data_IF_769756802681
#
_entry.id   IF_769756802681
#
_cell.length_a   1.000
_cell.length_b   1.000
_cell.length_c   1.000
_cell.angle_alpha   90.00
_cell.angle_beta   90.00
_cell.angle_gamma   90.00
#
_symmetry.space_group_name_H-M   'P 1'
#
loop_
_entity.id
_entity.type
_entity.pdbx_description
1 polymer ?
#
# COMPACT_ATOMS: atom_id res chain seq x y z
N UNK A 1 -91.66 -19.43 -12.60
CA UNK A 1 -91.94 -18.64 -10.81
C UNK A 1 -90.41 -18.94 -10.20
N UNK A 2 -89.86 -17.99 -9.95
CA UNK A 2 -88.79 -17.89 -8.78
C UNK A 2 -87.66 -17.52 -8.92
N UNK A 3 -87.07 -16.40 -9.19
CA UNK A 3 -85.71 -15.60 -9.25
C UNK A 3 -85.38 -16.45 -7.82
N UNK A 4 -83.62 -16.81 -7.67
CA UNK A 4 -82.62 -15.91 -7.01
C UNK A 4 -80.98 -15.45 -7.22
N UNK A 5 -80.93 -14.09 -7.61
CA UNK A 5 -79.45 -13.76 -7.33
C UNK A 5 -78.48 -14.14 -6.59
N UNK A 6 -77.02 -13.92 -5.87
CA UNK A 6 -76.08 -14.07 -5.24
C UNK A 6 -74.81 -14.46 -5.40
N UNK A 7 -73.56 -14.18 -5.98
CA UNK A 7 -73.11 -12.76 -5.28
C UNK A 7 -71.79 -12.79 -5.84
N UNK A 8 -71.77 -11.51 -6.60
CA UNK A 8 -70.53 -11.04 -7.29
C UNK A 8 -69.00 -10.84 -6.13
N UNK A 9 -68.08 -11.84 -5.99
CA UNK A 9 -67.12 -11.68 -4.70
C UNK A 9 -65.82 -10.85 -5.95
N UNK A 10 -66.16 -9.57 -5.41
CA UNK A 10 -64.77 -8.89 -5.82
C UNK A 10 -63.66 -8.82 -5.48
N UNK A 11 -62.89 -9.91 -5.84
CA UNK A 11 -61.13 -9.55 -5.25
C UNK A 11 -60.72 -8.41 -5.52
N UNK A 12 -60.26 -7.33 -4.10
CA UNK A 12 -59.82 -6.39 -4.38
C UNK A 12 -58.28 -6.70 -4.11
N UNK A 13 -57.55 -6.76 -5.74
CA UNK A 13 -56.24 -6.52 -5.86
C UNK A 13 -55.57 -5.42 -4.96
N UNK A 14 -54.71 -5.63 -3.88
CA UNK A 14 -54.20 -5.19 -3.10
C UNK A 14 -52.81 -5.09 -4.05
N UNK A 15 -52.42 -4.16 -5.03
CA UNK A 15 -51.23 -4.04 -5.15
C UNK A 15 -50.16 -3.53 -4.67
N UNK A 16 -49.44 -4.51 -3.73
CA UNK A 16 -48.38 -3.94 -3.54
C UNK A 16 -47.36 -3.59 -4.71
N UNK A 17 -46.89 -2.02 -4.55
CA UNK A 17 -45.95 -1.47 -5.15
C UNK A 17 -44.77 -1.89 -4.63
N UNK A 18 -43.84 -2.98 -4.71
CA UNK A 18 -42.77 -2.93 -4.15
C UNK A 18 -41.73 -1.69 -4.65
N UNK A 19 -41.28 -1.14 -3.39
CA UNK A 19 -39.74 0.21 -3.84
C UNK A 19 -38.95 -0.87 -4.92
N UNK A 20 -38.55 0.31 -5.73
CA UNK A 20 -37.42 0.10 -6.69
C UNK A 20 -36.31 -0.37 -6.01
N UNK A 21 -35.48 -1.44 -5.78
CA UNK A 21 -34.10 -1.69 -5.45
C UNK A 21 -32.95 -0.82 -6.38
N UNK A 22 -32.85 0.24 -5.50
CA UNK A 22 -32.00 1.11 -5.12
C UNK A 22 -30.52 0.15 -5.69
N UNK A 23 -29.98 -0.41 -6.59
CA UNK A 23 -28.57 -1.31 -7.10
C UNK A 23 -27.57 -0.25 -6.37
N UNK A 24 -27.31 -0.67 -4.94
CA UNK A 24 -25.98 0.15 -4.47
C UNK A 24 -24.98 -0.38 -5.39
N UNK A 25 -24.69 0.52 -6.15
CA UNK A 25 -23.30 0.17 -6.83
C UNK A 25 -22.23 0.46 -5.23
N UNK A 26 -21.46 -0.67 -5.47
CA UNK A 26 -20.10 -0.81 -4.38
C UNK A 26 -19.41 -0.19 -5.26
N UNK A 27 -18.64 0.56 -4.48
CA UNK A 27 -17.68 1.01 -5.15
C UNK A 27 -16.12 -0.19 -5.31
N UNK A 28 -16.27 -0.74 -6.69
CA UNK A 28 -15.12 -1.23 -7.11
C UNK A 28 -13.51 -0.54 -6.50
N UNK A 29 -13.43 -1.01 -5.55
CA UNK A 29 -11.47 -1.04 -5.11
C UNK A 29 -11.36 -1.37 -5.93
N UNK A 30 -10.98 -0.97 -7.05
CA UNK A 30 -9.24 -1.10 -8.05
C UNK A 30 -8.77 -1.50 -6.89
N UNK A 31 -8.28 -3.04 -6.63
CA UNK A 31 -8.08 -3.33 -5.69
C UNK A 31 -6.65 -3.54 -6.24
N UNK A 32 -5.45 -3.10 -5.61
CA UNK A 32 -4.34 -2.88 -5.69
C UNK A 32 -3.66 -4.28 -6.63
N UNK A 33 -3.81 -4.64 -7.90
CA UNK A 33 -3.39 -5.99 -8.36
C UNK A 33 -2.09 -6.16 -8.16
N UNK A 34 -1.70 -6.70 -7.47
CA UNK A 34 0.01 -6.67 -7.44
C UNK A 34 0.15 -5.98 -6.69
N UNK A 35 0.02 -5.43 -5.36
CA UNK A 35 0.28 -4.53 -3.85
C UNK A 35 0.98 -5.47 -3.08
N UNK A 36 2.11 -5.80 -2.80
CA UNK A 36 2.56 -6.56 -1.41
C UNK A 36 3.61 -6.12 -0.71
N UNK A 37 4.22 -6.94 -0.57
CA UNK A 37 5.74 -7.39 0.65
C UNK A 37 6.81 -7.26 -0.23
N UNK A 38 6.98 -5.99 -1.70
CA UNK A 38 7.94 -6.50 -2.60
C UNK A 38 9.59 -7.29 -1.91
N UNK A 39 9.95 -6.78 -0.95
CA UNK A 39 11.17 -7.12 -0.46
C UNK A 39 11.32 -8.73 0.03
N UNK A 40 9.90 -8.81 0.61
CA UNK A 40 10.06 -10.39 0.96
C UNK A 40 9.56 -11.63 -0.42
N UNK A 41 8.78 -11.28 -1.45
CA UNK A 41 8.52 -11.83 -2.58
C UNK A 41 10.01 -12.22 -3.05
N UNK A 42 10.76 -10.76 -3.40
CA UNK A 42 12.42 -11.07 -3.94
C UNK A 42 13.47 -11.85 -2.99
N UNK A 43 13.11 -12.12 -1.57
CA UNK A 43 13.84 -13.05 -0.68
C UNK A 43 15.23 -11.97 -0.25
N UNK A 44 14.65 -10.33 -0.46
CA UNK A 44 15.57 -9.20 0.21
C UNK A 44 15.23 -8.12 1.30
N UNK A 45 14.42 -9.17 2.02
CA UNK A 45 13.61 -8.29 2.91
C UNK A 45 15.13 -8.19 4.28
N UNK A 46 15.49 -6.97 4.69
CA UNK A 46 15.69 -6.96 6.32
C UNK A 46 14.95 -7.30 7.21
N UNK A 47 16.11 -8.57 8.24
CA UNK A 47 15.29 -9.00 8.92
C UNK A 47 14.62 -8.29 10.38
N UNK A 48 14.82 -7.06 10.45
CA UNK A 48 14.13 -6.28 11.46
C UNK A 48 13.38 -5.23 11.03
N UNK A 49 12.76 -5.18 9.41
CA UNK A 49 11.96 -4.47 8.76
C UNK A 49 10.86 -4.87 8.71
N UNK A 50 9.87 -3.70 9.03
CA UNK A 50 8.56 -4.56 9.67
C UNK A 50 7.38 -3.86 8.39
N UNK A 51 6.81 -4.79 7.42
CA UNK A 51 6.18 -4.74 6.19
C UNK A 51 4.77 -3.35 7.19
N UNK A 52 4.63 -2.40 6.81
CA UNK A 52 3.45 -1.52 7.26
C UNK A 52 2.01 -1.36 6.08
N UNK A 53 2.61 -1.97 4.70
CA UNK A 53 1.53 -1.92 3.57
C UNK A 53 1.82 -1.65 2.39
N UNK A 54 1.04 -1.64 1.47
CA UNK A 54 1.40 -1.74 -0.10
C UNK A 54 -0.02 -0.54 -0.31
N UNK A 55 0.45 0.90 -1.05
CA UNK A 55 -0.88 1.08 -1.46
C UNK A 55 -0.62 1.56 -3.04
N UNK A 56 -1.83 2.19 -3.87
CA UNK A 56 -1.43 2.21 -5.26
C UNK A 56 -1.82 3.61 -5.22
N UNK A 57 -1.11 4.48 -6.24
CA UNK A 57 -0.57 6.03 -5.85
C UNK A 57 -0.94 6.09 -8.14
N UNK A 58 -2.74 6.34 -8.04
CA UNK A 58 -2.99 6.62 -9.02
C UNK A 58 -2.19 8.00 -10.04
N UNK A 59 -2.29 8.71 -8.69
CA UNK A 59 -2.33 10.20 -8.80
C UNK A 59 -0.81 10.80 -9.37
N UNK A 60 0.11 9.70 -8.77
CA UNK A 60 0.87 10.29 -8.42
C UNK A 60 1.90 9.63 -10.66
N UNK A 61 3.24 10.77 -10.67
CA UNK A 61 3.55 10.11 -12.18
C UNK A 61 3.53 8.36 -12.07
N UNK A 62 3.79 7.68 -12.81
CA UNK A 62 4.08 6.26 -13.07
C UNK A 62 3.65 5.42 -12.37
N UNK A 63 2.16 6.06 -11.91
CA UNK A 63 1.00 5.70 -10.95
C UNK A 63 1.45 4.21 -9.73
N UNK A 64 2.68 4.40 -9.22
CA UNK A 64 3.30 3.28 -8.40
C UNK A 64 2.22 3.05 -7.68
N UNK A 65 2.73 1.45 -7.36
CA UNK A 65 2.44 0.66 -6.29
C UNK A 65 3.71 0.84 -5.12
N UNK A 66 3.41 1.39 -4.03
CA UNK A 66 4.35 2.01 -3.24
C UNK A 66 3.72 0.77 -1.73
N UNK A 67 5.03 0.24 -1.28
CA UNK A 67 5.27 -0.66 -0.38
C UNK A 67 6.07 -0.28 0.42
N UNK A 68 5.84 -0.11 1.73
CA UNK A 68 6.24 0.78 3.09
C UNK A 68 6.62 -0.15 4.36
N UNK A 69 8.03 0.12 4.40
CA UNK A 69 8.65 -0.56 5.98
C UNK A 69 8.61 -0.09 7.10
N UNK A 70 8.92 -0.48 7.93
CA UNK A 70 9.34 0.32 9.44
C UNK A 70 10.45 -0.07 10.18
N UNK A 71 12.06 -0.01 10.67
CA UNK A 71 12.82 -0.36 10.54
C UNK A 71 13.10 0.33 12.20
N UNK A 72 13.29 -0.01 13.50
CA UNK A 72 13.74 0.40 14.89
C UNK A 72 15.13 1.11 14.01
N UNK A 73 15.46 2.29 15.16
CA UNK A 73 16.79 2.83 15.13
C UNK A 73 18.21 2.48 15.20
N UNK A 74 17.78 1.10 16.31
CA UNK A 74 18.38 0.35 16.42
C UNK A 74 19.23 -0.68 15.68
N UNK A 75 18.55 -0.80 14.38
CA UNK A 75 18.73 -1.88 13.35
C UNK A 75 18.86 -1.26 12.45
N UNK A 76 18.89 0.49 11.97
CA UNK A 76 18.98 1.13 10.94
C UNK A 76 20.27 0.77 10.45
N UNK A 77 21.38 0.88 11.35
CA UNK A 77 22.57 0.91 10.09
C UNK A 77 23.00 -0.90 9.86
N UNK A 78 22.57 -1.75 10.05
CA UNK A 78 22.30 -3.62 9.49
C UNK A 78 21.57 -3.29 8.69
N UNK A 79 20.37 -2.49 8.33
CA UNK A 79 19.55 -2.90 7.84
C UNK A 79 20.20 -1.93 6.32
N UNK A 80 20.72 -0.70 6.36
CA UNK A 80 21.18 0.44 5.40
C UNK A 80 22.37 -0.71 4.94
N UNK A 81 23.49 -1.40 5.62
CA UNK A 81 24.25 -2.03 5.38
C UNK A 81 23.68 -3.36 4.26
N UNK A 82 22.56 -4.17 4.75
CA UNK A 82 22.15 -4.97 3.77
C UNK A 82 21.65 -4.28 2.64
N UNK A 83 20.65 -3.06 2.61
CA UNK A 83 20.09 -2.69 1.40
C UNK A 83 21.17 -2.34 0.56
N UNK A 84 22.20 -1.42 0.65
CA UNK A 84 23.72 -1.15 -0.01
C UNK A 84 24.00 -2.84 -0.56
N UNK A 85 24.10 -3.53 -0.21
CA UNK A 85 24.58 -4.85 -0.18
C UNK A 85 23.98 -5.65 -1.62
N UNK A 86 22.66 -5.88 -0.97
CA UNK A 86 21.22 -6.21 -1.95
C UNK A 86 20.26 -5.74 -3.07
N UNK A 87 20.85 -4.60 -3.20
CA UNK A 87 19.83 -3.51 -4.07
C UNK A 87 20.71 -2.59 -4.10
N UNK A 88 21.64 -2.25 -3.81
CA UNK A 88 22.50 -1.43 -4.48
C UNK A 88 22.29 0.53 -3.20
N UNK A 89 21.48 0.52 -2.37
CA UNK A 89 20.74 1.06 -1.75
C UNK A 89 21.78 2.55 -1.33
N UNK A 90 21.43 3.73 -1.76
CA UNK A 90 22.18 5.20 -1.58
C UNK A 90 22.75 5.02 0.28
N UNK A 91 23.97 5.39 0.23
CA UNK A 91 24.56 5.47 1.79
C UNK A 91 23.75 7.16 2.74
N UNK A 92 22.39 6.58 3.49
CA UNK A 92 22.44 7.68 4.34
C UNK A 92 23.27 8.85 4.66
N UNK A 93 23.11 10.16 3.80
CA UNK A 93 23.36 11.11 4.27
C UNK A 93 22.16 12.42 5.55
N UNK A 94 22.95 12.98 6.29
CA UNK A 94 21.97 13.82 7.19
C UNK A 94 21.75 14.92 5.90
N UNK A 95 20.20 15.43 6.20
CA UNK A 95 19.98 16.59 5.73
C UNK A 95 19.08 17.31 6.32
N UNK A 96 19.51 18.61 6.56
CA UNK A 96 18.55 19.50 7.47
C UNK A 96 18.55 18.69 8.97
N UNK A 97 17.52 17.88 9.13
CA UNK A 97 16.53 17.12 10.26
C UNK A 97 16.15 15.82 10.15
N UNK A 98 16.62 15.21 9.14
CA UNK A 98 16.77 13.83 8.64
C UNK A 98 17.41 13.28 8.64
N UNK A 99 17.84 11.34 8.78
CA UNK A 99 18.65 10.51 7.30
C UNK A 99 18.20 10.31 6.73
N UNK A 100 18.48 10.76 4.90
CA UNK A 100 17.53 10.07 3.71
C UNK A 100 18.95 9.63 3.09
N UNK A 101 18.50 8.56 2.02
CA UNK A 101 19.15 8.14 1.07
C UNK A 101 18.30 8.77 -0.56
N UNK A 102 19.44 8.97 -1.71
CA UNK A 102 18.06 9.34 -3.17
C UNK A 102 17.80 7.73 -3.34
N UNK A 103 17.00 7.95 -4.20
CA UNK A 103 15.90 7.08 -4.33
C UNK A 103 16.70 6.35 -5.68
N UNK A 104 17.07 4.67 -5.56
CA UNK A 104 18.14 3.51 -5.93
C UNK A 104 17.21 2.98 -6.65
N UNK A 105 17.73 3.00 -8.10
CA UNK A 105 16.92 1.79 -9.03
C UNK A 105 17.70 0.35 -8.72
N UNK A 106 16.77 -0.37 -8.46
CA UNK A 106 17.19 -2.35 -8.70
C UNK A 106 16.27 -2.75 -9.62
N UNK A 107 16.42 -4.38 -10.20
CA UNK A 107 15.68 -5.03 -10.62
C UNK A 107 16.06 -6.35 -9.45
N UNK A 108 14.29 -6.82 -10.23
CA UNK A 108 13.59 -8.18 -9.62
C UNK A 108 14.30 -9.44 -10.66
N UNK A 109 14.18 -10.56 -10.11
CA UNK A 109 14.66 -12.02 -11.39
C UNK A 109 13.96 -12.10 -12.67
N UNK A 110 13.01 -11.42 -12.67
CA UNK A 110 11.77 -11.04 -13.66
C UNK A 110 11.93 -9.75 -14.51
N UNK A 111 13.09 -9.01 -14.44
CA UNK A 111 13.07 -7.87 -15.02
C UNK A 111 12.30 -6.66 -14.43
N UNK A 112 11.78 -6.68 -13.73
CA UNK A 112 10.91 -5.40 -13.00
C UNK A 112 11.64 -4.55 -12.27
N UNK A 113 11.57 -3.43 -13.24
CA UNK A 113 12.66 -2.23 -12.10
C UNK A 113 11.68 -1.43 -11.07
N UNK A 114 12.44 -1.22 -9.88
CA UNK A 114 11.79 -1.18 -8.72
C UNK A 114 12.81 0.38 -7.91
N UNK A 115 12.80 1.22 -7.63
CA UNK A 115 12.80 2.15 -6.79
C UNK A 115 13.03 2.27 -5.27
N UNK A 116 14.02 2.46 -4.71
CA UNK A 116 14.04 1.93 -3.12
C UNK A 116 14.47 3.46 -2.89
N UNK A 117 14.25 3.55 -1.45
CA UNK A 117 14.38 4.86 -0.51
C UNK A 117 14.29 4.13 1.12
N UNK A 118 15.32 5.19 1.91
CA UNK A 118 15.49 4.77 3.09
C UNK A 118 15.38 5.91 4.16
N UNK A 119 14.58 6.37 4.93
CA UNK A 119 14.09 8.11 5.72
C UNK A 119 14.19 7.66 6.97
N UNK A 120 14.82 8.26 7.64
CA UNK A 120 14.26 8.48 9.19
C UNK A 120 13.17 9.24 9.43
N UNK A 121 12.95 9.04 10.58
CA UNK A 121 11.67 10.22 11.14
C UNK A 121 12.72 12.00 11.45
N UNK A 122 12.32 12.80 11.82
CA UNK A 122 12.65 14.58 11.70
C UNK A 122 13.49 13.77 13.38
N UNK A 123 14.84 14.40 13.41
CA UNK A 123 15.58 14.02 14.46
C UNK A 123 17.01 14.93 14.92
N UNK A 124 17.17 15.36 15.89
CA UNK A 124 17.95 15.97 16.34
C UNK A 124 19.24 15.41 16.38
N UNK A 125 19.24 14.25 16.42
CA UNK A 125 20.51 13.23 16.34
C UNK A 125 21.17 13.24 15.06
N UNK A 126 22.21 13.80 15.03
CA UNK A 126 23.26 14.38 13.82
C UNK A 126 24.28 13.22 13.46
N UNK A 127 24.53 12.27 14.49
CA UNK A 127 25.54 11.19 14.40
C UNK A 127 24.93 9.92 14.19
N UNK A 128 25.55 8.94 13.55
CA UNK A 128 25.14 7.91 13.02
C UNK A 128 25.33 6.52 14.51
N UNK A 129 26.15 6.98 15.65
CA UNK A 129 25.82 6.22 16.59
C UNK A 129 25.00 6.13 17.22
N UNK A 130 23.82 7.47 17.42
CA UNK A 130 23.29 7.93 18.08
C UNK A 130 21.62 7.06 17.40
N UNK A 131 21.99 6.48 16.01
CA UNK A 131 20.71 5.66 15.45
C UNK A 131 19.66 5.29 16.28
N UNK A 132 20.35 4.47 17.69
CA UNK A 132 19.56 3.52 18.18
C UNK A 132 18.48 4.33 19.10
N UNK A 133 18.36 5.65 19.31
CA UNK A 133 17.56 6.99 20.31
C UNK A 133 16.45 7.13 19.02
N UNK A 134 16.60 7.00 17.35
CA UNK A 134 15.78 7.07 16.57
C UNK A 134 14.75 6.41 16.79
N UNK A 135 13.50 6.47 16.45
CA UNK A 135 12.48 5.43 16.90
C UNK A 135 12.00 4.54 15.50
N UNK A 136 11.90 5.49 14.33
CA UNK A 136 11.75 4.83 13.06
C UNK A 136 12.50 5.06 12.05
N UNK A 137 12.69 4.45 11.01
CA UNK A 137 13.26 4.72 9.89
C UNK A 137 12.09 4.00 8.55
N UNK A 138 11.71 4.96 8.18
CA UNK A 138 10.98 4.18 6.78
C UNK A 138 11.61 3.49 5.90
N UNK A 139 11.32 2.88 5.24
CA UNK A 139 11.95 2.26 3.69
C UNK A 139 10.64 2.11 2.92
N UNK A 140 10.78 2.70 1.93
CA UNK A 140 10.21 3.22 0.45
C UNK A 140 10.30 2.04 -1.00
N UNK A 141 9.58 1.19 -1.07
CA UNK A 141 9.68 0.31 -1.99
C UNK A 141 8.90 0.47 -3.03
N UNK A 142 9.13 1.43 -4.62
CA UNK A 142 8.24 1.48 -5.61
C UNK A 142 8.32 0.69 -6.78
N UNK A 143 7.22 0.77 -7.47
CA UNK A 143 7.03 -0.46 -8.66
C UNK A 143 6.08 0.89 -9.81
N UNK A 144 6.41 1.16 -10.75
CA UNK A 144 4.98 1.99 -11.57
C UNK A 144 4.05 1.04 -12.80
N UNK A 145 3.20 1.13 -13.21
CA UNK A 145 2.38 0.47 -13.64
C UNK A 145 1.66 1.49 -14.79
N UNK A 146 2.46 2.36 -14.93
CA UNK A 146 1.93 2.86 -16.28
C UNK A 146 1.67 2.13 -17.82
N UNK A 147 2.63 1.02 -17.60
CA UNK A 147 2.79 0.07 -18.67
C UNK A 147 2.31 -1.24 -18.50
N UNK A 148 1.43 -1.51 -17.66
CA UNK A 148 0.67 -2.81 -17.09
C UNK A 148 -0.79 -2.93 -17.64
#
# INVERSE_FOLDING_TARGET
MKFAACLFAIWSFCSAVAPPLMAASAPILLTAQGCGDFLAQMQKKPDHAEFAGCSYAPDRQGKPLEATYHVPGRYAAATEAYLIKTVGLNRLKRSCCLWDSPASQFRDSMGRDFLISMVSEETMFSSRSEWHRITVFEITVETFTEDM
#
